data_IF_966417470459
#
_entry.id   IF_966417470459
#
_cell.length_a   1.000
_cell.length_b   1.000
_cell.length_c   1.000
_cell.angle_alpha   90.00
_cell.angle_beta   90.00
_cell.angle_gamma   90.00
#
_symmetry.space_group_name_H-M   'P 1'
#
loop_
_entity.id
_entity.type
_entity.pdbx_description
1 polymer ?
#
# COMPACT_ATOMS: atom_id res chain seq x y z
N UNK A 1 10.83 -5.38 6.51
CA UNK A 1 10.78 -5.49 7.31
C UNK A 1 9.12 -6.02 8.14
N UNK A 2 9.63 -6.52 9.53
CA UNK A 2 8.51 -7.06 9.76
C UNK A 2 7.10 -6.44 10.32
N UNK A 3 7.55 -4.73 10.00
CA UNK A 3 6.22 -4.30 10.48
C UNK A 3 5.54 -3.61 9.15
N UNK A 4 5.95 -3.61 8.08
CA UNK A 4 5.15 -3.25 6.92
C UNK A 4 4.38 -4.57 6.16
N UNK A 5 4.89 -6.00 6.83
CA UNK A 5 4.36 -6.86 6.61
C UNK A 5 2.77 -6.85 7.19
N UNK A 6 2.91 -6.55 8.53
CA UNK A 6 1.74 -6.43 9.35
C UNK A 6 0.79 -5.57 9.11
N UNK A 7 1.43 -3.96 8.36
CA UNK A 7 0.40 -3.28 8.62
C UNK A 7 0.17 -3.90 7.18
N UNK A 8 0.64 -4.26 6.08
CA UNK A 8 -0.48 -4.27 5.05
C UNK A 8 -0.99 -5.31 4.94
N UNK A 9 -0.82 -6.62 5.66
CA UNK A 9 -1.84 -7.67 6.14
C UNK A 9 -3.16 -7.32 6.81
N UNK A 10 -2.68 -6.40 7.70
CA UNK A 10 -3.99 -5.84 8.52
C UNK A 10 -5.20 -4.59 7.70
N UNK A 11 -4.18 -4.15 6.42
CA UNK A 11 -5.16 -3.44 5.79
C UNK A 11 -6.15 -4.64 4.64
N UNK A 12 -4.89 -5.63 3.84
CA UNK A 12 -5.81 -6.48 3.27
C UNK A 12 -6.97 -7.13 3.58
N UNK A 13 -6.47 -7.33 5.52
CA UNK A 13 -8.04 -8.24 5.99
C UNK A 13 -9.32 -6.91 6.14
N UNK A 14 -9.36 -5.75 6.09
CA UNK A 14 -9.92 -4.65 6.58
C UNK A 14 -10.50 -4.37 5.14
N UNK A 15 -9.79 -4.29 3.87
CA UNK A 15 -10.06 -3.42 2.61
C UNK A 15 -10.27 -4.77 1.40
N UNK A 16 -9.39 -5.56 1.52
CA UNK A 16 -9.74 -6.64 0.27
C UNK A 16 -11.05 -6.71 -0.12
N UNK A 17 -11.70 -7.47 0.89
CA UNK A 17 -12.93 -8.22 0.41
C UNK A 17 -14.18 -6.73 0.32
N UNK A 18 -13.79 -5.58 0.19
CA UNK A 18 -14.73 -4.44 0.08
C UNK A 18 -13.80 -3.54 -1.51
N UNK A 19 -12.71 -3.91 -1.96
CA UNK A 19 -11.90 -2.87 -2.95
C UNK A 19 -12.94 -3.69 -4.33
N UNK A 20 -12.69 -3.18 -5.47
CA UNK A 20 -13.26 -3.04 -6.89
C UNK A 20 -11.99 -3.99 -7.44
N UNK A 21 -12.34 -4.60 -8.50
CA UNK A 21 -11.59 -5.10 -9.54
C UNK A 21 -9.80 -4.35 -9.71
N UNK A 22 -10.70 -2.94 -10.10
CA UNK A 22 -9.42 -2.35 -10.33
C UNK A 22 -8.48 -1.75 -8.80
N UNK A 23 -8.75 -1.91 -8.04
CA UNK A 23 -8.52 -2.05 -6.70
C UNK A 23 -7.20 -2.48 -6.41
N UNK A 24 -7.81 -4.19 -6.60
CA UNK A 24 -7.54 -5.33 -6.32
C UNK A 24 -5.97 -5.29 -7.17
N UNK A 25 -6.24 -5.20 -8.53
CA UNK A 25 -4.88 -5.08 -9.48
C UNK A 25 -4.19 -3.92 -9.00
N UNK A 26 -4.16 -2.91 -8.45
CA UNK A 26 -3.80 -1.55 -8.02
C UNK A 26 -2.94 -2.40 -6.48
N UNK A 27 -3.75 -3.38 -5.72
CA UNK A 27 -2.98 -3.58 -4.33
C UNK A 27 -1.81 -4.86 -5.29
N UNK A 28 -2.11 -5.67 -5.94
CA UNK A 28 -1.30 -6.73 -6.70
C UNK A 28 -0.17 -5.94 -7.45
N UNK A 29 -0.21 -4.89 -7.79
CA UNK A 29 0.72 -4.20 -8.31
C UNK A 29 1.90 -3.65 -7.53
N UNK A 30 1.85 -3.30 -6.22
CA UNK A 30 2.24 -2.60 -5.22
C UNK A 30 2.79 -3.70 -4.35
N UNK A 31 1.97 -5.03 -4.41
CA UNK A 31 2.79 -6.27 -3.81
C UNK A 31 3.87 -6.43 -4.81
N UNK A 32 4.18 -6.39 -6.20
CA UNK A 32 5.20 -6.58 -7.01
C UNK A 32 6.35 -5.64 -6.42
N UNK A 33 6.40 -4.69 -5.49
CA UNK A 33 7.69 -4.04 -5.47
C UNK A 33 8.30 -4.28 -4.28
N UNK A 34 9.90 -4.36 -3.69
CA UNK A 34 10.22 -4.82 -2.71
C UNK A 34 9.57 -4.16 -1.24
N UNK A 35 9.89 -4.65 0.03
CA UNK A 35 9.26 -4.19 1.08
C UNK A 35 10.06 -2.81 1.63
N UNK A 36 11.18 -2.89 1.09
CA UNK A 36 11.59 -1.41 1.48
C UNK A 36 11.11 -0.39 0.43
N UNK A 37 10.88 -0.41 -0.47
CA UNK A 37 10.31 0.41 -1.73
C UNK A 37 8.71 1.07 -1.09
N UNK A 38 8.20 0.11 -1.09
CA UNK A 38 6.73 -0.11 -0.18
C UNK A 38 6.72 0.89 0.81
N UNK A 39 7.20 0.43 1.89
CA UNK A 39 7.71 0.75 3.31
C UNK A 39 7.80 2.45 2.94
N UNK A 40 9.36 2.67 1.69
CA UNK A 40 9.77 3.98 2.13
C UNK A 40 8.55 5.40 1.41
N UNK A 41 7.75 4.49 0.56
CA UNK A 41 6.45 5.56 -0.30
C UNK A 41 5.65 5.70 0.82
N UNK A 42 5.25 4.74 1.67
CA UNK A 42 3.89 4.71 2.38
C UNK A 42 4.74 5.76 3.61
N UNK A 43 5.76 5.83 3.79
CA UNK A 43 6.09 6.74 5.19
C UNK A 43 6.22 7.98 4.56
N UNK A 44 6.21 8.28 3.33
CA UNK A 44 6.47 9.38 2.51
C UNK A 44 8.57 9.97 2.62
N UNK A 45 8.99 8.68 2.64
CA UNK A 45 10.79 9.08 2.94
C UNK A 45 11.24 9.25 1.35
N UNK A 46 10.53 8.35 0.33
CA UNK A 46 11.22 8.66 -1.04
C UNK A 46 9.54 8.89 -1.77
N UNK A 47 9.79 9.61 -2.72
CA UNK A 47 8.45 10.14 -3.94
C UNK A 47 8.06 9.02 -4.48
N UNK A 48 6.94 9.12 -4.56
CA UNK A 48 5.83 8.01 -4.99
C UNK A 48 5.97 8.12 -6.68
N UNK A 49 6.22 6.77 -7.21
CA UNK A 49 6.46 6.64 -8.93
C UNK A 49 5.08 6.50 -9.45
N UNK A 50 4.84 7.33 -10.62
CA UNK A 50 3.35 7.20 -11.10
C UNK A 50 3.02 6.00 -11.18
N UNK A 51 3.67 5.00 -11.41
CA UNK A 51 3.05 3.69 -11.79
C UNK A 51 2.51 2.88 -10.38
N UNK A 52 2.68 3.76 -8.98
CA UNK A 52 2.10 3.14 -7.84
C UNK A 52 1.42 4.29 -7.02
N UNK A 53 1.31 5.45 -7.75
CA UNK A 53 0.59 6.56 -7.25
C UNK A 53 -1.24 6.58 -7.58
N UNK A 54 -1.48 5.24 -6.70
CA UNK A 54 -2.65 4.79 -6.95
C UNK A 54 -3.93 5.29 -5.50
N UNK A 55 -5.06 4.86 -5.64
CA UNK A 55 -6.22 5.45 -4.43
C UNK A 55 -6.23 4.02 -3.81
N UNK A 56 -5.60 3.08 -4.05
CA UNK A 56 -4.89 2.04 -2.99
C UNK A 56 -3.61 2.30 -1.73
N UNK A 57 -2.10 2.86 -3.13
CA UNK A 57 -1.94 3.45 -1.83
C UNK A 57 -1.41 4.76 -0.84
N UNK A 58 -2.68 5.51 -1.41
CA UNK A 58 -3.38 6.58 -0.87
C UNK A 58 -4.12 5.81 0.44
N UNK A 59 -4.98 4.61 0.45
CA UNK A 59 -6.00 4.43 1.30
C UNK A 59 -4.18 3.55 2.61
N UNK A 60 -3.25 2.94 1.88
CA UNK A 60 -2.66 2.58 2.81
C UNK A 60 -1.91 3.41 3.97
N UNK A 61 -0.99 4.87 3.27
CA UNK A 61 -0.90 5.99 3.89
C UNK A 61 -1.68 6.55 5.16
N UNK A 62 -2.88 6.42 4.59
CA UNK A 62 -4.09 6.89 6.03
C UNK A 62 -4.46 5.68 6.65
N UNK A 63 -4.49 4.37 6.59
CA UNK A 63 -4.53 3.37 7.45
C UNK A 63 -3.14 2.98 8.33
N UNK A 64 -1.78 3.74 7.86
CA UNK A 64 -0.74 3.81 8.90
C UNK A 64 -0.59 5.03 9.82
N UNK A 65 -1.93 5.60 9.87
CA UNK A 65 -1.90 7.35 10.12
C UNK A 65 -0.79 8.37 9.65
N UNK A 66 -0.50 7.73 8.66
CA UNK A 66 0.26 9.26 8.28
C UNK A 66 -0.16 10.32 6.94
N UNK A 67 -1.27 10.40 7.44
CA UNK A 67 -2.25 11.72 6.84
C UNK A 67 -2.03 13.02 8.24
#
# INVERSE_FOLDING_TARGET
MKENDVLLGKFALARLAEMSDDETDQFENLMNHSDNDLYNWIIGREPTPEIVDSPVLRMIKEFNGTL
#
